data_IF_095084723019
#
_entry.id   IF_095084723019
#
_cell.length_a   1.000
_cell.length_b   1.000
_cell.length_c   1.000
_cell.angle_alpha   90.00
_cell.angle_beta   90.00
_cell.angle_gamma   90.00
#
_symmetry.space_group_name_H-M   'P 1'
#
loop_
_entity.id
_entity.type
_entity.pdbx_description
1 polymer ?
#
# COMPACT_ATOMS: atom_id res chain seq x y z
N UNK A 1 51.18 21.52 -8.20
CA UNK A 1 50.72 21.59 -9.17
C UNK A 1 49.23 22.69 -8.18
N UNK A 2 48.88 23.76 -8.72
CA UNK A 2 48.33 25.08 -8.22
C UNK A 2 46.73 24.72 -8.97
N UNK A 3 45.60 23.94 -7.97
CA UNK A 3 44.23 24.02 -8.35
C UNK A 3 43.86 25.11 -8.46
N UNK A 4 43.02 25.73 -9.55
CA UNK A 4 43.06 27.55 -9.63
C UNK A 4 41.31 27.44 -9.17
N UNK A 5 41.13 28.71 -8.90
CA UNK A 5 39.87 28.61 -7.69
C UNK A 5 38.71 28.24 -8.71
N UNK A 6 38.84 28.39 -10.07
CA UNK A 6 37.79 28.26 -11.34
C UNK A 6 37.42 27.11 -11.26
N UNK A 7 38.35 25.57 -11.18
CA UNK A 7 38.54 24.33 -11.15
C UNK A 7 37.91 23.95 -10.30
N UNK A 8 37.54 24.38 -8.68
CA UNK A 8 37.29 24.23 -7.63
C UNK A 8 35.43 24.56 -7.59
N UNK A 9 35.04 25.20 -8.40
CA UNK A 9 33.75 25.54 -8.84
C UNK A 9 32.97 24.79 -10.30
N UNK A 10 33.62 24.88 -10.66
CA UNK A 10 33.57 23.46 -11.59
C UNK A 10 33.45 22.38 -11.38
N UNK A 11 34.12 21.51 -10.29
CA UNK A 11 33.82 20.14 -9.66
C UNK A 11 32.57 20.62 -8.92
N UNK A 12 32.35 21.51 -8.11
CA UNK A 12 31.57 21.68 -7.09
C UNK A 12 29.82 21.68 -8.18
N UNK A 13 30.26 22.22 -9.24
CA UNK A 13 28.81 22.55 -9.67
C UNK A 13 28.71 21.43 -10.41
N UNK A 14 29.36 20.06 -10.84
CA UNK A 14 29.09 18.94 -11.27
C UNK A 14 28.74 18.18 -9.81
N UNK A 15 29.44 18.38 -8.69
CA UNK A 15 28.79 17.55 -7.69
C UNK A 15 27.61 18.04 -7.41
N UNK A 16 26.76 19.36 -7.82
CA UNK A 16 25.34 19.84 -7.28
C UNK A 16 24.59 19.27 -8.61
N UNK A 17 25.01 19.25 -9.80
CA UNK A 17 24.39 18.77 -10.85
C UNK A 17 23.89 17.34 -10.64
N UNK A 18 24.95 16.35 -10.21
CA UNK A 18 24.67 14.94 -10.03
C UNK A 18 23.31 14.55 -8.57
N UNK A 19 23.86 15.80 -7.35
CA UNK A 19 23.17 15.83 -6.18
C UNK A 19 21.46 16.21 -6.66
N UNK A 20 21.33 17.20 -7.41
CA UNK A 20 19.84 17.10 -7.84
C UNK A 20 19.75 16.11 -9.12
N UNK A 21 20.46 15.67 -9.41
CA UNK A 21 20.16 14.33 -10.33
C UNK A 21 19.07 13.04 -9.91
N UNK A 22 19.91 12.74 -8.95
CA UNK A 22 20.00 11.69 -7.52
C UNK A 22 18.24 12.71 -7.11
N UNK A 23 18.51 13.88 -6.41
CA UNK A 23 17.07 14.19 -5.99
C UNK A 23 15.54 14.32 -7.11
N UNK A 24 15.72 14.66 -8.10
CA UNK A 24 14.79 14.31 -9.44
C UNK A 24 14.55 12.61 -9.44
N UNK A 25 15.35 11.37 -9.24
CA UNK A 25 14.64 10.72 -9.17
C UNK A 25 14.36 9.80 -8.03
N UNK A 26 14.65 10.43 -6.95
CA UNK A 26 14.21 10.03 -5.83
C UNK A 26 12.58 10.52 -5.75
N UNK A 27 12.42 11.77 -6.19
CA UNK A 27 11.29 12.10 -6.59
C UNK A 27 10.13 11.74 -6.97
N UNK A 28 10.63 11.55 -7.95
CA UNK A 28 10.70 10.56 -9.12
C UNK A 28 9.63 9.29 -8.59
N UNK A 29 10.07 8.85 -7.67
CA UNK A 29 9.86 7.53 -7.10
C UNK A 29 8.70 7.50 -6.26
N UNK A 30 9.22 8.57 -5.09
CA UNK A 30 8.03 8.71 -4.54
C UNK A 30 6.67 9.08 -4.73
N UNK A 31 6.94 10.04 -5.91
CA UNK A 31 5.49 10.00 -6.89
C UNK A 31 4.54 8.94 -7.19
N UNK A 32 5.55 7.90 -7.63
CA UNK A 32 4.90 6.72 -8.37
C UNK A 32 4.79 5.92 -7.04
N UNK A 33 5.00 5.95 -6.10
CA UNK A 33 4.98 4.69 -4.67
C UNK A 33 3.37 5.93 -4.25
N UNK A 34 3.41 7.00 -4.17
CA UNK A 34 1.98 7.93 -3.61
C UNK A 34 0.87 7.26 -4.53
N UNK A 35 1.34 7.38 -6.21
CA UNK A 35 0.08 6.99 -6.79
C UNK A 35 -0.39 5.63 -6.55
N UNK A 36 0.35 4.81 -6.42
CA UNK A 36 -0.15 3.32 -5.85
C UNK A 36 -0.56 2.65 -4.84
N UNK A 37 -0.60 4.19 -3.77
CA UNK A 37 -1.08 3.92 -2.06
C UNK A 37 -2.41 4.64 -3.27
N UNK A 38 -2.82 5.66 -3.30
CA UNK A 38 -3.86 6.20 -3.65
C UNK A 38 -4.84 4.95 -4.57
N UNK A 39 -4.34 4.56 -5.55
CA UNK A 39 -4.59 3.64 -6.23
C UNK A 39 -5.46 2.28 -5.29
N UNK A 40 -4.31 1.82 -4.77
CA UNK A 40 -4.81 0.57 -3.48
C UNK A 40 -5.66 1.09 -2.45
N UNK A 41 -5.87 2.23 -1.78
CA UNK A 41 -6.81 2.85 -0.89
C UNK A 41 -8.41 2.60 -1.54
N UNK A 42 -8.43 3.23 -2.83
CA UNK A 42 -9.62 3.26 -3.61
C UNK A 42 -10.00 1.91 -3.95
N UNK A 43 -8.93 1.13 -4.42
CA UNK A 43 -8.61 -0.29 -4.41
C UNK A 43 -10.09 -1.18 -3.47
N UNK A 44 -9.29 -0.83 -2.04
CA UNK A 44 -9.62 -1.34 -0.50
C UNK A 44 -11.41 -0.77 -0.10
N UNK A 45 -11.46 0.65 -0.64
CA UNK A 45 -12.52 1.21 -0.37
C UNK A 45 -13.99 0.42 -1.27
N UNK A 46 -13.72 -0.04 -2.26
CA UNK A 46 -14.38 -0.68 -3.76
C UNK A 46 -14.78 -1.98 -3.29
N UNK A 47 -13.66 -2.50 -2.35
CA UNK A 47 -13.30 -4.19 -1.60
C UNK A 47 -14.35 -4.14 -0.27
N UNK A 48 -14.27 -3.05 0.45
CA UNK A 48 -14.99 -3.34 1.35
C UNK A 48 -16.67 -2.67 1.40
N UNK A 49 -16.58 -2.33 0.28
CA UNK A 49 -18.39 -2.03 -0.15
C UNK A 49 -18.71 -2.75 -0.81
N UNK A 50 -18.52 -3.95 -1.37
CA UNK A 50 -19.13 -5.44 -1.83
C UNK A 50 -18.92 -6.21 -1.05
N UNK A 51 -18.00 -6.06 -0.45
CA UNK A 51 -17.88 -7.15 1.45
C UNK A 51 -19.19 -6.29 2.15
N UNK A 52 -19.49 -5.20 2.07
CA UNK A 52 -20.91 -4.77 3.27
C UNK A 52 -22.00 -5.34 1.98
N UNK A 53 -21.92 -5.34 0.83
CA UNK A 53 -23.00 -5.37 -0.13
C UNK A 53 -23.61 -7.03 0.19
N UNK A 54 -22.51 -7.88 0.14
CA UNK A 54 -22.13 -9.19 0.06
C UNK A 54 -22.87 -9.75 1.50
N UNK A 55 -22.18 -9.06 2.70
CA UNK A 55 -22.63 -9.49 4.21
C UNK A 55 -24.11 -9.43 4.00
N UNK A 56 -24.73 -8.32 3.91
CA UNK A 56 -26.03 -7.83 4.03
C UNK A 56 -27.28 -8.85 3.32
N UNK A 57 -26.76 -9.37 2.01
CA UNK A 57 -27.08 -10.42 0.79
C UNK A 57 -27.22 -12.07 1.89
N UNK A 58 -26.48 -12.21 3.19
CA UNK A 58 -26.85 -13.23 4.04
C UNK A 58 -27.50 -13.31 4.97
N UNK A 59 -28.17 -14.19 5.06
CA UNK A 59 -29.12 -14.12 6.39
C UNK A 59 -27.85 -14.17 7.89
N UNK A 60 -28.30 -14.17 9.28
CA UNK A 60 -27.48 -14.29 10.11
C UNK A 60 -27.46 -15.90 10.37
N UNK A 61 -27.80 -16.76 9.67
CA UNK A 61 -28.06 -18.48 9.88
C UNK A 61 -26.57 -18.85 8.69
N UNK A 62 -25.97 -17.89 8.07
CA UNK A 62 -25.34 -18.34 6.86
C UNK A 62 -23.59 -18.67 7.47
N UNK A 63 -23.31 -19.53 7.45
CA UNK A 63 -22.08 -20.58 8.02
C UNK A 63 -21.23 -20.91 6.75
N UNK A 64 -19.74 -20.83 6.62
CA UNK A 64 -18.90 -21.27 5.65
C UNK A 64 -17.44 -22.11 6.30
N UNK A 65 -17.54 -23.26 5.41
CA UNK A 65 -16.04 -24.05 6.24
C UNK A 65 -15.15 -23.31 5.62
N UNK A 66 -14.19 -22.77 6.40
CA UNK A 66 -12.99 -21.41 6.00
C UNK A 66 -11.86 -22.16 6.85
N UNK A 67 -10.73 -22.39 5.92
CA UNK A 67 -9.62 -22.66 6.36
C UNK A 67 -8.29 -21.55 7.07
N UNK A 68 -7.87 -22.26 8.18
CA UNK A 68 -7.15 -21.62 9.04
C UNK A 68 -6.00 -21.52 8.72
N UNK A 69 -4.81 -21.05 8.01
CA UNK A 69 -3.69 -21.60 7.61
C UNK A 69 -2.97 -21.80 8.74
N UNK A 70 -2.78 -20.56 9.91
CA UNK A 70 -2.31 -20.46 11.04
C UNK A 70 -2.19 -22.01 12.17
N UNK A 71 -3.77 -22.31 11.86
CA UNK A 71 -3.47 -23.76 12.43
C UNK A 71 -4.18 -24.65 11.76
N UNK A 72 -3.40 -25.00 10.49
CA UNK A 72 -3.59 -25.93 9.70
C UNK A 72 -4.79 -26.78 9.65
N UNK A 73 -5.83 -25.89 9.74
CA UNK A 73 -7.05 -27.07 10.13
C UNK A 73 -8.54 -26.18 9.31
N UNK A 74 -9.53 -26.75 8.94
CA UNK A 74 -10.68 -26.41 8.64
C UNK A 74 -11.85 -26.07 10.10
N UNK A 75 -12.89 -24.63 9.51
CA UNK A 75 -13.62 -24.79 10.83
C UNK A 75 -14.78 -24.00 10.47
N UNK A 76 -15.65 -24.14 11.18
CA UNK A 76 -17.45 -23.54 10.29
C UNK A 76 -17.01 -22.19 11.05
N UNK A 77 -17.46 -21.04 10.22
CA UNK A 77 -17.68 -19.64 11.03
C UNK A 77 -18.87 -18.81 10.11
N UNK A 78 -19.22 -18.38 11.00
CA UNK A 78 -20.53 -17.67 10.38
C UNK A 78 -19.77 -16.49 9.29
N UNK A 79 -20.99 -16.30 8.67
CA UNK A 79 -20.43 -15.24 7.32
C UNK A 79 -20.30 -13.66 7.83
N UNK A 80 -21.23 -13.62 9.04
CA UNK A 80 -20.84 -12.15 9.37
C UNK A 80 -19.65 -11.98 10.15
N UNK A 81 -19.01 -12.82 10.64
CA UNK A 81 -17.63 -12.36 11.31
C UNK A 81 -16.70 -12.55 10.59
N UNK A 82 -17.16 -13.45 9.42
CA UNK A 82 -15.64 -13.40 8.26
C UNK A 82 -15.84 -11.48 7.36
N UNK A 83 -16.71 -11.53 7.14
CA UNK A 83 -16.94 -9.96 6.59
C UNK A 83 -16.67 -9.02 7.86
N UNK A 84 -17.07 -9.48 9.04
CA UNK A 84 -16.47 -8.12 9.84
C UNK A 84 -14.88 -7.94 9.95
N UNK A 85 -14.45 -9.07 10.27
CA UNK A 85 -12.75 -9.08 10.35
C UNK A 85 -12.20 -8.92 9.06
N UNK A 86 -12.83 -8.80 7.87
CA UNK A 86 -12.17 -8.23 6.56
C UNK A 86 -12.35 -7.08 6.70
N UNK A 87 -13.95 -6.22 7.09
CA UNK A 87 -14.03 -4.89 7.11
C UNK A 87 -12.71 -4.13 8.09
N UNK A 88 -12.94 -4.64 9.66
CA UNK A 88 -12.06 -4.61 10.32
C UNK A 88 -10.36 -4.27 9.83
N UNK A 89 -10.02 -5.15 9.04
CA UNK A 89 -8.85 -5.57 8.66
C UNK A 89 -8.38 -4.23 7.77
N UNK A 90 -9.18 -4.32 6.49
CA UNK A 90 -9.66 -3.16 5.15
C UNK A 90 -9.33 -1.64 6.88
N UNK A 91 -9.94 -1.85 7.39
CA UNK A 91 -10.16 0.10 8.10
C UNK A 91 -9.43 -0.03 9.24
N UNK A 92 -8.11 -0.76 9.26
CA UNK A 92 -6.83 -0.92 10.10
C UNK A 92 -5.58 -0.20 9.41
N UNK A 93 -5.71 -0.03 7.72
CA UNK A 93 -4.77 0.50 6.82
C UNK A 93 -5.34 1.45 5.73
N UNK A 94 -6.81 1.62 5.84
CA UNK A 94 -7.18 2.87 5.20
C UNK A 94 -7.52 4.13 6.93
#
# INVERSE_FOLDING_TARGET
MTVTPIEKSEEQIAKDKEAVARMIGAKTAMEAAQRRIELLEQTLKSVQSRCDCVSKSFGEAAHFNVYHPQAGTWAVRSAKDIFRDINNAINAVL
#
